data_IF_237964363245
#
_entry.id   IF_237964363245
#
_cell.length_a   1.000
_cell.length_b   1.000
_cell.length_c   1.000
_cell.angle_alpha   90.00
_cell.angle_beta   90.00
_cell.angle_gamma   90.00
#
_symmetry.space_group_name_H-M   'P 1'
#
loop_
_entity.id
_entity.type
_entity.pdbx_description
1 polymer ?
#
# COMPACT_ATOMS: atom_id res chain seq x y z
N UNK A 1 5.08 -5.61 0.29
CA UNK A 1 6.11 -4.78 0.69
C UNK A 1 6.23 -3.70 -0.27
N UNK A 2 5.85 -2.20 -0.25
CA UNK A 2 5.74 -1.18 -0.75
C UNK A 2 6.45 0.23 -0.70
N UNK A 3 7.68 0.46 -1.40
CA UNK A 3 8.45 2.00 -1.48
C UNK A 3 7.77 2.76 -1.86
N UNK A 4 6.05 3.58 -1.91
CA UNK A 4 6.24 4.47 -2.32
C UNK A 4 6.27 5.36 -0.67
N UNK A 5 5.80 6.58 -1.17
CA UNK A 5 6.66 7.62 -0.34
C UNK A 5 5.52 7.65 0.93
N UNK A 6 4.16 7.45 0.12
CA UNK A 6 2.98 7.46 0.92
C UNK A 6 2.58 6.92 2.06
N UNK A 7 2.83 5.30 1.69
CA UNK A 7 2.96 4.41 3.14
C UNK A 7 3.39 4.48 4.18
N UNK A 8 2.79 4.40 5.46
CA UNK A 8 3.28 4.47 6.34
C UNK A 8 4.45 3.66 6.57
N UNK A 9 5.48 3.79 7.41
CA UNK A 9 6.57 2.75 7.63
C UNK A 9 7.28 3.02 9.25
N UNK A 10 7.81 1.56 9.74
CA UNK A 10 8.15 1.39 11.13
C UNK A 10 9.26 2.92 10.84
N UNK A 11 9.79 3.16 12.23
CA UNK A 11 11.16 3.61 11.87
C UNK A 11 12.66 2.99 11.53
N UNK A 12 13.13 3.31 10.44
CA UNK A 12 14.47 2.82 9.79
C UNK A 12 13.84 2.24 9.10
N UNK A 13 12.24 1.58 8.68
CA UNK A 13 12.33 0.90 7.42
C UNK A 13 12.16 1.46 5.96
N UNK A 14 12.76 0.80 4.84
CA UNK A 14 12.64 1.55 3.90
C UNK A 14 11.69 0.81 2.78
N UNK A 15 10.73 0.20 3.34
CA UNK A 15 9.45 -0.36 2.85
C UNK A 15 8.31 0.03 4.00
N UNK A 16 7.49 -0.23 3.54
CA UNK A 16 5.80 -0.60 4.10
C UNK A 16 5.30 -2.19 4.19
N UNK A 17 4.96 -2.73 5.00
CA UNK A 17 4.45 -3.72 4.90
C UNK A 17 2.47 -3.43 5.02
N UNK A 18 1.91 -3.80 2.94
CA UNK A 18 0.98 -3.13 3.49
C UNK A 18 0.24 -4.27 2.77
N UNK A 19 -1.57 -4.07 3.29
CA UNK A 19 -2.49 -5.28 2.33
C UNK A 19 -3.45 -4.82 2.33
N UNK A 20 -4.40 -5.36 1.84
CA UNK A 20 -6.08 -5.17 1.81
C UNK A 20 -6.87 -5.66 2.13
N UNK A 21 -8.30 -5.16 2.76
CA UNK A 21 -9.29 -6.03 3.04
C UNK A 21 -10.35 -4.96 2.27
N UNK A 22 -11.63 -5.97 2.16
CA UNK A 22 -12.86 -5.55 2.48
C UNK A 22 -13.44 -4.48 3.27
N UNK A 23 -13.82 -3.01 2.63
CA UNK A 23 -14.09 -1.85 4.04
C UNK A 23 -14.92 -2.15 4.73
N UNK A 24 -15.82 -2.93 4.64
CA UNK A 24 -16.47 -3.72 5.25
C UNK A 24 -16.39 -4.35 6.50
N UNK A 25 -14.86 -5.18 6.44
CA UNK A 25 -14.85 -5.89 7.24
C UNK A 25 -13.79 -5.30 7.93
N UNK A 26 -13.66 -4.13 7.99
CA UNK A 26 -12.38 -2.60 8.49
C UNK A 26 -13.68 -2.09 9.73
N UNK A 27 -13.22 -2.04 10.91
CA UNK A 27 -13.98 -1.56 11.71
C UNK A 27 -13.31 -0.41 12.84
N UNK A 28 -13.07 0.36 13.33
CA UNK A 28 -12.76 1.17 14.13
C UNK A 28 -13.24 1.42 15.63
N UNK A 29 -12.55 0.35 16.77
CA UNK A 29 -13.53 -0.27 17.64
C UNK A 29 -12.83 0.94 18.92
N UNK A 30 -12.24 1.65 19.06
CA UNK A 30 -11.85 2.44 19.66
C UNK A 30 -10.71 3.94 18.88
N UNK A 31 -10.83 4.77 19.78
CA UNK A 31 -10.32 5.98 19.81
C UNK A 31 -10.44 6.90 18.46
N UNK A 32 -11.23 6.50 17.53
CA UNK A 32 -11.85 7.16 16.53
C UNK A 32 -11.30 8.62 16.17
N UNK A 33 -11.68 9.23 17.30
CA UNK A 33 -11.45 10.87 17.80
C UNK A 33 -10.13 11.19 17.52
N UNK A 34 -9.22 10.27 17.32
CA UNK A 34 -7.41 10.34 17.40
C UNK A 34 -7.26 10.27 15.44
N UNK A 35 -8.32 9.67 15.03
CA UNK A 35 -8.11 9.72 13.26
C UNK A 35 -7.84 10.13 12.97
N UNK A 36 -6.60 11.21 12.01
CA UNK A 36 -7.18 12.03 10.89
C UNK A 36 -6.73 11.80 9.19
N UNK A 37 -7.35 12.06 8.21
CA UNK A 37 -6.88 11.80 7.23
C UNK A 37 -5.80 12.92 6.84
N UNK A 38 -4.75 11.85 6.21
CA UNK A 38 -3.30 12.27 5.88
C UNK A 38 -3.80 13.39 4.87
N UNK A 39 -4.20 13.12 3.95
CA UNK A 39 -4.09 13.97 2.34
C UNK A 39 -5.83 13.57 1.70
N UNK A 40 -6.99 14.55 2.11
CA UNK A 40 -7.82 14.50 1.41
C UNK A 40 -8.18 14.50 -0.35
N UNK A 41 -7.06 14.66 -0.91
CA UNK A 41 -6.98 14.96 -2.02
C UNK A 41 -6.12 13.20 -2.89
N UNK A 42 -6.28 12.28 -1.90
CA UNK A 42 -5.22 11.42 -2.52
C UNK A 42 -6.35 10.06 -2.74
N UNK A 43 -6.05 8.94 -3.18
CA UNK A 43 -7.29 8.54 -3.73
C UNK A 43 -7.19 7.06 -2.55
N UNK A 44 -6.38 6.84 -1.99
CA UNK A 44 -6.65 6.15 -0.49
C UNK A 44 -6.56 7.28 0.53
N UNK A 45 -7.75 7.38 1.18
CA UNK A 45 -7.66 8.42 2.25
C UNK A 45 -7.16 7.59 3.88
N UNK A 46 -5.78 7.75 4.00
CA UNK A 46 -4.71 7.54 4.83
C UNK A 46 -5.59 7.67 5.75
N UNK A 47 -5.70 7.38 7.26
CA UNK A 47 -6.55 7.65 8.69
C UNK A 47 -4.98 7.60 9.36
N UNK A 48 -4.42 8.46 9.49
CA UNK A 48 -3.31 8.27 10.70
C UNK A 48 -3.48 8.52 12.28
N UNK A 49 -3.46 8.00 13.42
CA UNK A 49 -3.09 8.48 14.91
C UNK A 49 -2.24 10.06 14.76
N UNK A 50 -3.25 11.15 15.03
CA UNK A 50 -2.44 12.11 15.95
C UNK A 50 -1.97 12.12 16.59
N UNK A 51 -1.69 11.30 17.39
CA UNK A 51 -0.61 10.97 18.71
C UNK A 51 0.65 10.45 18.06
N UNK A 52 0.79 9.48 17.36
CA UNK A 52 1.67 8.40 17.14
C UNK A 52 2.14 8.93 15.59
N UNK A 53 1.26 9.29 14.70
CA UNK A 53 1.26 9.38 12.88
C UNK A 53 1.36 7.76 12.25
N UNK A 54 0.84 6.85 13.27
CA UNK A 54 0.66 5.49 12.74
C UNK A 54 -0.47 5.55 11.48
N UNK A 55 -0.34 5.00 10.74
CA UNK A 55 -1.49 4.96 10.02
C UNK A 55 -2.19 3.68 9.94
N UNK A 56 -3.93 3.88 10.29
CA UNK A 56 -4.64 2.47 10.94
C UNK A 56 -5.74 1.58 10.08
N UNK A 57 -5.60 2.49 9.03
CA UNK A 57 -6.75 1.94 7.78
C UNK A 57 -6.31 2.99 6.33
N UNK A 58 -6.60 2.66 5.33
CA UNK A 58 -6.72 3.52 4.28
C UNK A 58 -7.83 3.38 3.37
N UNK A 59 -9.09 3.47 3.25
CA UNK A 59 -10.16 3.33 2.47
C UNK A 59 -10.11 4.17 1.02
N UNK A 60 -10.70 2.85 -0.17
CA UNK A 60 -10.66 3.71 -1.49
C UNK A 60 -12.24 3.81 -1.63
N UNK A 61 -12.33 5.32 -1.48
CA UNK A 61 -14.36 5.82 -1.39
C UNK A 61 -14.69 5.68 -3.05
N UNK A 62 -13.64 6.84 -3.94
CA UNK A 62 -14.03 7.02 -4.42
C UNK A 62 -13.87 6.26 -6.09
N UNK A 63 -14.32 6.37 -7.20
CA UNK A 63 -14.70 5.84 -8.28
C UNK A 63 -12.87 5.32 -8.49
N UNK A 64 -12.86 4.16 -8.54
CA UNK A 64 -11.54 3.43 -8.71
C UNK A 64 -11.67 1.99 -8.85
N UNK A 65 -10.50 1.31 -9.61
CA UNK A 65 -10.36 -0.02 -9.59
C UNK A 65 -10.11 -0.43 -7.89
N UNK A 66 -9.77 -0.29 -7.05
CA UNK A 66 -10.11 -0.68 -5.92
C UNK A 66 -11.00 0.02 -5.04
N UNK A 67 -12.06 0.59 -5.06
CA UNK A 67 -13.01 1.16 -4.81
C UNK A 67 -13.78 0.00 -3.72
N UNK A 68 -14.10 0.40 -2.34
CA UNK A 68 -14.33 -0.75 -1.51
C UNK A 68 -13.41 -1.80 -0.48
N UNK A 69 -12.06 -1.21 -0.88
CA UNK A 69 -10.85 -1.76 -0.38
C UNK A 69 -10.73 -0.82 0.52
N UNK A 70 -10.58 -1.27 1.53
CA UNK A 70 -9.16 -0.75 2.54
C UNK A 70 -7.76 -1.10 3.17
N UNK A 71 -7.04 -0.42 3.18
CA UNK A 71 -5.43 -0.48 2.86
C UNK A 71 -4.93 -0.79 4.63
N UNK A 72 -4.47 -1.90 4.83
CA UNK A 72 -4.15 -1.79 6.29
C UNK A 72 -2.47 -2.31 5.86
N UNK A 73 -2.21 -2.18 7.77
CA UNK A 73 0.04 -2.42 7.54
C UNK A 73 -0.53 -3.82 8.68
N UNK A 74 -0.50 -5.41 8.52
CA UNK A 74 -0.29 -6.31 8.94
C UNK A 74 0.91 -6.07 10.27
N UNK A 75 1.86 -5.61 9.46
CA UNK A 75 2.73 -5.64 10.86
C UNK A 75 2.98 -4.72 11.88
N UNK A 76 1.74 -4.08 12.36
CA UNK A 76 0.87 -3.79 13.54
C UNK A 76 0.38 -4.84 14.28
N UNK A 77 -0.13 -5.93 13.75
CA UNK A 77 -1.15 -6.45 14.28
C UNK A 77 -0.36 -7.54 15.46
N UNK A 78 -1.02 -7.67 16.32
CA UNK A 78 -0.77 -8.45 17.92
C UNK A 78 -0.80 -10.17 17.38
N UNK A 79 -1.78 -10.60 16.54
CA UNK A 79 -1.59 -12.16 16.45
C UNK A 79 -1.01 -11.91 14.74
N UNK A 80 -0.58 -13.39 14.71
CA UNK A 80 0.02 -14.22 13.56
C UNK A 80 -1.05 -14.62 12.68
N UNK A 81 -0.53 -15.03 11.42
CA UNK A 81 -1.30 -15.58 10.22
C UNK A 81 -2.03 -15.06 9.39
N UNK A 82 -1.49 -13.65 9.25
CA UNK A 82 -1.73 -12.63 8.18
C UNK A 82 -1.10 -12.85 6.83
N UNK A 83 -1.81 -12.87 6.12
CA UNK A 83 -1.40 -13.23 4.30
C UNK A 83 0.46 -12.69 4.25
N UNK A 84 1.36 -13.29 4.17
CA UNK A 84 2.71 -12.90 3.80
C UNK A 84 3.01 -11.58 2.64
N UNK A 85 3.50 -11.00 2.60
CA UNK A 85 3.84 -10.09 1.21
C UNK A 85 4.18 -11.11 0.44
N UNK A 86 3.72 -10.88 -0.52
CA UNK A 86 3.70 -11.47 -2.07
C UNK A 86 4.71 -10.87 -3.12
N UNK A 87 5.02 -9.81 -2.83
CA UNK A 87 5.95 -9.01 -3.82
C UNK A 87 6.56 -7.42 -3.14
N UNK A 88 6.94 -6.97 -4.37
CA UNK A 88 7.61 -5.27 -3.30
C UNK A 88 7.20 -4.31 -4.80
N UNK A 89 6.40 -3.56 -4.27
CA UNK A 89 5.58 -2.25 -4.87
C UNK A 89 6.69 -1.01 -4.64
N UNK A 90 6.85 -0.10 -6.40
CA UNK A 90 6.87 1.11 -5.95
C UNK A 90 8.32 1.06 -6.09
N UNK A 91 9.00 0.01 -5.74
CA UNK A 91 11.05 -0.13 -5.38
C UNK A 91 12.09 1.32 -5.33
N UNK A 92 11.82 1.51 -6.90
CA UNK A 92 12.72 2.81 -7.32
C UNK A 92 12.31 4.33 -6.63
N UNK A 93 10.77 3.93 -5.83
CA UNK A 93 10.32 5.61 -5.37
C UNK A 93 11.06 5.57 -3.57
N UNK A 94 11.73 4.56 -3.52
CA UNK A 94 13.00 4.85 -1.82
C UNK A 94 13.20 5.53 -2.35
N UNK A 95 13.98 5.39 -3.55
CA UNK A 95 15.31 6.95 -3.96
C UNK A 95 14.32 7.85 -3.56
N UNK A 96 13.08 8.40 -3.53
CA UNK A 96 12.65 9.86 -3.56
C UNK A 96 12.41 9.93 -2.26
N UNK A 97 12.58 8.96 -1.17
CA UNK A 97 12.70 9.16 0.45
C UNK A 97 14.19 9.13 0.93
N UNK A 98 15.16 9.24 0.15
CA UNK A 98 16.61 9.76 0.22
C UNK A 98 17.58 8.24 0.19
N UNK A 99 17.10 7.50 -0.71
CA UNK A 99 17.77 5.85 -0.52
C UNK A 99 18.87 6.30 -1.54
N UNK A 100 20.05 6.68 -1.96
CA UNK A 100 21.02 6.54 -2.69
C UNK A 100 21.01 5.39 -3.70
N UNK A 101 20.71 5.95 -5.09
CA UNK A 101 20.60 5.02 -6.18
C UNK A 101 22.16 3.78 -6.63
N UNK A 102 22.72 4.20 -5.78
CA UNK A 102 24.12 3.33 -5.81
C UNK A 102 23.31 1.85 -5.24
N UNK A 103 23.12 1.92 -4.10
CA UNK A 103 22.46 1.31 -3.65
C UNK A 103 21.07 0.21 -4.26
N UNK A 104 20.52 0.48 -4.92
CA UNK A 104 18.98 -0.04 -5.75
C UNK A 104 19.39 -1.26 -6.10
N UNK A 105 20.36 -1.84 -6.63
CA UNK A 105 20.97 -3.21 -7.04
C UNK A 105 21.63 -4.44 -6.22
N UNK A 106 21.72 -3.38 -5.28
CA UNK A 106 21.87 -4.61 -3.30
C UNK A 106 20.49 -5.01 -3.29
N UNK A 107 19.59 -3.81 -3.08
CA UNK A 107 18.36 -3.94 -2.45
C UNK A 107 17.51 -4.57 -3.30
N UNK A 108 17.38 -4.73 -4.72
CA UNK A 108 16.82 -5.28 -5.77
C UNK A 108 17.18 -6.94 -5.25
N UNK A 109 18.14 -7.22 -5.30
CA UNK A 109 19.15 -8.55 -5.27
C UNK A 109 18.46 -8.87 -3.92
N UNK A 110 18.26 -8.21 -2.55
CA UNK A 110 18.08 -9.13 -1.20
C UNK A 110 16.82 -8.94 -1.22
N UNK A 111 15.47 -8.03 -1.85
CA UNK A 111 14.29 -8.35 -2.21
C UNK A 111 14.03 -9.68 -2.43
N UNK A 112 14.74 -10.24 -3.82
CA UNK A 112 14.87 -11.67 -4.79
C UNK A 112 15.10 -12.71 -3.93
N UNK A 113 15.96 -12.57 -3.00
CA UNK A 113 16.56 -13.39 -2.10
C UNK A 113 15.90 -13.85 -0.96
N UNK A 114 14.59 -13.15 -0.44
CA UNK A 114 13.78 -13.63 0.52
C UNK A 114 12.26 -13.79 -0.21
N UNK A 115 12.42 -13.65 -1.68
CA UNK A 115 11.05 -14.58 -2.49
C UNK A 115 9.97 -13.60 -2.58
N UNK A 116 10.23 -11.90 -2.93
CA UNK A 116 9.43 -10.86 -3.19
C UNK A 116 10.49 -10.48 -4.52
N UNK A 117 9.49 -10.68 -5.36
CA UNK A 117 10.07 -9.60 -6.98
C UNK A 117 9.87 -8.34 -6.60
N UNK A 118 10.62 -7.65 -7.13
CA UNK A 118 10.79 -6.21 -6.87
C UNK A 118 10.22 -5.54 -8.51
N UNK A 119 9.25 -4.72 -8.38
CA UNK A 119 8.23 -4.14 -9.31
C UNK A 119 8.60 -2.82 -9.33
N UNK A 120 8.69 -1.40 -9.77
CA UNK A 120 8.44 -0.10 -10.35
C UNK A 120 6.97 0.36 -10.02
N UNK A 121 6.27 -0.58 -10.05
CA UNK A 121 4.32 -0.36 -9.95
C UNK A 121 4.34 -1.32 -9.08
N UNK A 122 3.29 -1.86 -9.37
CA UNK A 122 2.39 -3.35 -8.70
C UNK A 122 2.48 -4.66 -9.59
N UNK A 123 2.25 -5.26 -9.00
CA UNK A 123 2.28 -7.11 -9.36
C UNK A 123 1.97 -7.03 -11.14
N UNK A 124 2.26 -7.30 -11.76
CA UNK A 124 1.67 -7.73 -13.24
C UNK A 124 0.09 -7.93 -13.00
N UNK A 125 -0.18 -8.92 -12.42
CA UNK A 125 -1.38 -9.46 -12.51
C UNK A 125 -2.57 -8.00 -11.84
N UNK A 126 -2.11 -7.55 -10.36
CA UNK A 126 -2.57 -6.01 -10.00
C UNK A 126 -2.93 -4.58 -11.16
N UNK A 127 -1.86 -4.84 -12.25
CA UNK A 127 -1.84 -3.72 -12.77
C UNK A 127 -2.79 -4.12 -14.01
N UNK A 128 -2.72 -5.48 -14.37
CA UNK A 128 -4.03 -5.82 -15.55
C UNK A 128 -5.12 -5.46 -15.12
N UNK A 129 -5.34 -6.22 -13.62
CA UNK A 129 -6.43 -5.56 -13.11
C UNK A 129 -6.97 -3.85 -13.50
N UNK A 130 -6.08 -3.20 -12.85
CA UNK A 130 -6.79 -1.90 -12.83
C UNK A 130 -6.89 -1.20 -14.55
N UNK A 131 -5.89 -1.92 -15.36
CA UNK A 131 -6.29 -1.58 -17.07
C UNK A 131 -7.30 -1.96 -17.30
N UNK A 132 -8.09 -3.17 -17.05
CA UNK A 132 -8.91 -4.12 -17.53
C UNK A 132 -9.85 -3.37 -16.61
N UNK A 133 -9.79 -2.82 -15.76
CA UNK A 133 -11.56 -1.67 -15.24
C UNK A 133 -11.49 -0.46 -15.88
N UNK A 134 -10.01 0.08 -15.96
CA UNK A 134 -9.66 1.32 -16.99
C UNK A 134 -10.37 1.37 -18.11
N UNK A 135 -9.92 0.14 -18.81
CA UNK A 135 -10.65 -0.07 -20.26
C UNK A 135 -12.09 -0.31 -20.54
N UNK A 136 -12.54 -1.07 -19.40
CA UNK A 136 -14.61 -1.21 -19.19
C UNK A 136 -15.00 -0.08 -19.09
N UNK A 137 -14.61 1.02 -18.22
CA UNK A 137 -14.98 2.05 -17.93
C UNK A 137 -14.85 3.28 -18.73
N UNK A 138 -13.95 3.07 -19.94
CA UNK A 138 -13.71 3.72 -21.41
C UNK A 138 -14.66 3.56 -21.96
N UNK A 139 -14.86 2.28 -22.73
CA UNK A 139 -15.61 1.66 -23.10
C UNK A 139 -15.18 1.08 -24.17
N UNK A 140 -13.24 0.91 -23.95
CA UNK A 140 -12.36 0.23 -25.00
C UNK A 140 -12.35 -1.05 -24.74
N UNK A 141 -12.83 -1.44 -23.77
CA UNK A 141 -13.28 -2.78 -23.21
C UNK A 141 -14.62 -3.53 -22.94
N UNK A 142 -15.31 -4.09 -23.63
CA UNK A 142 -16.99 -4.48 -23.11
C UNK A 142 -17.17 -4.63 -21.68
N UNK A 143 -18.31 -4.21 -21.00
CA UNK A 143 -18.42 -3.89 -19.71
C UNK A 143 -18.34 -5.65 -19.41
#
# INVERSE_FOLDING_TARGET
ACGCTKCWKPEGALFSVVAVAGSADVTVTENGDKLKVVDSSALILRHACTGCGVHMYGPVERDHAFKGLSFIHPERFEEDGWSPPGFAAFVSSIIESGVDPSRMAGIRAQLKSIGLEPYDCLSPGLMDYIATWTAKKSGALAA
#
